data_IF_200319633340
#
_entry.id   IF_200319633340
#
_cell.length_a   1.000
_cell.length_b   1.000
_cell.length_c   1.000
_cell.angle_alpha   90.00
_cell.angle_beta   90.00
_cell.angle_gamma   90.00
#
_symmetry.space_group_name_H-M   'P 1'
#
loop_
_entity.id
_entity.type
_entity.pdbx_description
1 polymer ?
#
# COMPACT_ATOMS: atom_id res chain seq x y z
N UNK A 1 -2.20 -9.57 2.03
CA UNK A 1 -2.21 -8.07 1.93
C UNK A 1 -2.27 -7.36 3.01
N UNK A 2 -1.36 -6.72 3.70
CA UNK A 2 -1.45 -6.04 5.06
C UNK A 2 -1.27 -4.35 4.78
N UNK A 3 -2.55 -3.65 5.67
CA UNK A 3 -2.43 -1.95 5.48
C UNK A 3 -2.14 -1.40 6.71
N UNK A 4 -0.95 -1.12 6.99
CA UNK A 4 -0.16 -0.59 7.94
C UNK A 4 -0.17 1.24 7.81
N UNK A 5 -0.75 1.94 8.97
CA UNK A 5 -0.32 3.51 9.25
C UNK A 5 0.85 4.07 10.24
N UNK A 6 2.19 4.26 10.35
CA UNK A 6 2.65 5.27 10.95
C UNK A 6 2.51 6.11 10.83
N UNK A 7 2.00 6.40 12.48
CA UNK A 7 1.73 7.25 13.20
C UNK A 7 3.23 8.44 12.87
N UNK A 8 4.59 7.94 13.25
CA UNK A 8 5.74 8.96 13.48
C UNK A 8 6.12 9.15 11.92
N UNK A 9 5.89 8.84 10.92
CA UNK A 9 5.81 9.12 9.48
C UNK A 9 4.52 9.90 9.27
N UNK A 10 3.69 9.81 9.40
CA UNK A 10 2.35 10.31 9.05
C UNK A 10 1.80 9.73 7.26
N UNK A 11 2.40 8.27 7.32
CA UNK A 11 2.57 7.08 6.25
C UNK A 11 1.35 6.19 6.37
N UNK A 12 0.67 5.82 4.97
CA UNK A 12 0.30 4.69 5.03
C UNK A 12 0.81 3.84 3.77
N UNK A 13 1.16 2.34 4.43
CA UNK A 13 1.25 1.71 3.36
C UNK A 13 0.45 0.34 3.25
N UNK A 14 0.23 0.07 1.55
CA UNK A 14 -0.54 -1.07 1.45
C UNK A 14 0.15 -1.98 0.77
N UNK A 15 0.59 -3.05 1.64
CA UNK A 15 1.66 -4.43 1.16
C UNK A 15 0.86 -5.28 0.32
N UNK A 16 1.31 -5.50 -0.81
CA UNK A 16 -0.19 -6.25 -1.91
C UNK A 16 0.73 -8.19 -1.34
N UNK A 17 2.20 -8.30 -1.41
CA UNK A 17 3.04 -8.82 -0.75
C UNK A 17 4.04 -8.61 0.22
N UNK A 18 4.48 -9.35 1.07
CA UNK A 18 5.19 -9.24 2.00
C UNK A 18 6.47 -9.87 1.83
N UNK A 19 7.07 -9.31 0.94
CA UNK A 19 8.08 -9.39 0.15
C UNK A 19 9.63 -8.40 -0.13
N UNK A 20 10.58 -8.32 -0.15
CA UNK A 20 11.60 -7.92 -0.43
C UNK A 20 11.23 -6.54 -1.62
N UNK A 21 11.47 -5.69 -1.21
CA UNK A 21 11.76 -4.70 -2.01
C UNK A 21 13.01 -3.86 -3.14
N UNK A 22 12.94 -4.30 -3.99
CA UNK A 22 14.04 -4.30 -4.70
C UNK A 22 14.17 -2.83 -5.33
N UNK A 23 12.97 -2.42 -5.57
CA UNK A 23 12.75 -1.15 -6.12
C UNK A 23 11.62 0.11 -6.22
N UNK A 24 12.00 1.01 -5.93
CA UNK A 24 11.11 1.87 -5.29
C UNK A 24 10.69 3.21 -6.58
N UNK A 25 9.48 3.52 -6.58
CA UNK A 25 9.27 4.51 -7.87
C UNK A 25 8.30 5.81 -7.06
N UNK A 26 8.83 6.86 -6.94
CA UNK A 26 7.74 7.83 -6.49
C UNK A 26 7.41 8.25 -7.92
N UNK A 27 5.98 8.19 -7.88
CA UNK A 27 5.26 8.85 -9.11
C UNK A 27 4.42 9.99 -8.94
N UNK A 28 4.48 10.67 -7.70
CA UNK A 28 3.68 11.61 -7.26
C UNK A 28 4.80 12.27 -6.08
N UNK A 29 4.49 13.35 -5.82
CA UNK A 29 4.98 14.16 -4.06
C UNK A 29 4.23 12.89 -3.06
N UNK A 30 5.27 12.27 -2.25
CA UNK A 30 4.59 11.22 -1.10
C UNK A 30 3.55 10.15 -1.22
N UNK A 31 3.99 10.15 -3.02
CA UNK A 31 3.30 8.66 -3.63
C UNK A 31 4.68 7.86 -4.39
N UNK A 32 4.40 6.52 -3.28
CA UNK A 32 5.52 5.72 -3.77
C UNK A 32 5.29 4.16 -4.20
N UNK A 33 5.64 3.82 -5.32
CA UNK A 33 5.31 2.27 -5.77
C UNK A 33 6.39 1.05 -5.52
N UNK A 34 6.13 0.67 -4.83
CA UNK A 34 7.65 -0.70 -4.98
C UNK A 34 7.32 -1.45 -5.63
N UNK A 35 8.62 -2.31 -6.17
CA UNK A 35 8.46 -2.99 -6.61
C UNK A 35 9.35 -4.44 -6.44
N UNK A 36 9.39 -5.35 -7.04
CA UNK A 36 10.40 -6.68 -6.28
C UNK A 36 11.46 -6.81 -7.85
N UNK A 37 12.59 -7.85 -7.36
CA UNK A 37 13.57 -7.77 -8.67
C UNK A 37 12.59 -8.33 -9.69
N UNK A 38 11.47 -9.11 -10.41
CA UNK A 38 11.18 -9.00 -11.27
C UNK A 38 10.07 -7.98 -11.87
N UNK A 39 10.08 -6.40 -11.21
CA UNK A 39 9.09 -5.56 -11.27
C UNK A 39 8.03 -5.54 -11.23
N UNK A 40 7.92 -6.49 -10.56
CA UNK A 40 6.21 -6.96 -10.10
C UNK A 40 6.28 -6.16 -8.98
N UNK A 41 4.80 -5.92 -8.48
CA UNK A 41 4.04 -5.02 -7.30
C UNK A 41 4.06 -5.27 -6.16
N UNK A 42 5.36 -4.75 -5.22
CA UNK A 42 5.26 -5.39 -3.81
C UNK A 42 3.93 -4.68 -2.63
N UNK A 43 4.19 -3.21 -2.90
CA UNK A 43 3.37 -2.19 -1.87
C UNK A 43 3.36 -1.07 -2.47
N UNK A 44 2.50 -0.35 -2.04
CA UNK A 44 2.66 1.07 -1.86
C UNK A 44 2.47 2.14 -1.00
N UNK A 45 3.47 2.81 -0.94
CA UNK A 45 3.50 3.96 0.19
C UNK A 45 2.60 5.63 0.04
N UNK A 46 2.23 6.00 1.04
CA UNK A 46 1.56 7.64 0.81
C UNK A 46 1.91 8.12 1.90
N UNK A 47 2.74 8.64 1.93
CA UNK A 47 3.21 10.06 2.94
C UNK A 47 2.12 11.32 2.79
N UNK A 48 2.16 11.73 4.50
CA UNK A 48 1.58 12.66 4.81
C UNK A 48 -0.21 12.80 5.12
N UNK A 49 -0.34 11.45 4.92
CA UNK A 49 -1.42 10.31 5.13
C UNK A 49 -2.86 11.53 5.45
N UNK A 50 -2.72 12.20 6.89
CA UNK A 50 -3.96 12.86 7.46
C UNK A 50 -4.02 13.97 6.60
N UNK A 51 -2.93 14.74 6.26
CA UNK A 51 -3.38 15.81 4.73
C UNK A 51 -4.06 15.27 3.65
N UNK A 52 -3.86 14.37 3.06
CA UNK A 52 -4.37 13.51 1.76
C UNK A 52 -5.71 13.03 2.36
N UNK A 53 -6.30 12.41 3.24
CA UNK A 53 -7.60 11.62 3.63
C UNK A 53 -7.87 12.06 5.40
N UNK A 54 -8.99 11.56 5.43
CA UNK A 54 -9.85 11.50 6.36
C UNK A 54 -9.33 10.72 7.43
N UNK A 55 -8.78 9.88 8.34
CA UNK A 55 -8.62 8.87 9.19
C UNK A 55 -10.01 8.01 9.15
N UNK A 56 -11.24 8.38 8.85
CA UNK A 56 -12.40 7.63 9.01
C UNK A 56 -12.38 7.17 7.33
N UNK A 57 -12.09 7.98 6.63
CA UNK A 57 -11.88 7.09 4.99
C UNK A 57 -10.93 5.62 5.00
N UNK A 58 -9.61 6.16 5.88
CA UNK A 58 -8.79 5.31 5.68
C UNK A 58 -9.07 3.88 6.11
N UNK A 59 -9.57 3.86 7.80
CA UNK A 59 -10.05 2.77 8.39
C UNK A 59 -11.07 1.39 7.54
N UNK A 60 -12.18 2.05 6.74
CA UNK A 60 -12.91 1.18 5.83
C UNK A 60 -12.23 0.42 4.86
N UNK A 61 -12.06 -1.11 4.77
CA UNK A 61 -11.87 -1.40 3.68
C UNK A 61 -12.21 -2.52 3.48
N UNK A 62 -13.00 -2.08 2.08
CA UNK A 62 -13.76 -2.98 1.79
C UNK A 62 -12.89 -4.06 0.63
N UNK A 63 -13.64 -5.72 0.59
CA UNK A 63 -13.05 -6.20 -0.72
C UNK A 63 -14.19 -6.94 -1.17
N UNK A 64 -14.40 -6.90 -2.75
CA UNK A 64 -15.32 -7.29 -3.55
C UNK A 64 -14.90 -7.65 -4.74
N UNK A 65 -15.65 -8.96 -5.18
CA UNK A 65 -15.36 -9.79 -6.15
C UNK A 65 -13.94 -10.34 -6.52
N UNK A 66 -13.47 -10.83 -5.62
CA UNK A 66 -12.48 -11.67 -5.33
C UNK A 66 -12.60 -12.99 -5.54
N UNK A 67 -11.79 -13.44 -6.22
CA UNK A 67 -12.24 -15.25 -7.01
C UNK A 67 -11.31 -15.95 -5.97
N UNK A 68 -12.39 -16.10 -5.35
CA UNK A 68 -11.99 -17.09 -3.64
C UNK A 68 -11.57 -18.60 -4.34
N UNK A 69 -12.55 -18.93 -5.44
CA UNK A 69 -12.35 -20.55 -5.56
C UNK A 69 -10.63 -20.78 -6.23
N UNK A 70 -10.00 -19.81 -6.69
CA UNK A 70 -7.98 -19.55 -7.04
C UNK A 70 -7.22 -19.36 -5.74
N UNK A 71 -8.14 -19.43 -4.47
CA UNK A 71 -7.54 -19.65 -3.49
C UNK A 71 -7.36 -20.77 -2.28
N UNK A 72 -6.29 -21.95 -2.69
CA UNK A 72 -6.42 -22.92 -1.98
C UNK A 72 -5.76 -22.59 -0.20
#
# INVERSE_FOLDING_TARGET
MKIEYSKEADAIYVYFKEEYVAKSKEIEDGIVIDFDEKGQLVGIEVLDATKRFKLSDIVNVNIENLPIESVK
#
